data_IF_708697167209
#
_entry.id   IF_708697167209
#
_cell.length_a   1.000
_cell.length_b   1.000
_cell.length_c   1.000
_cell.angle_alpha   90.00
_cell.angle_beta   90.00
_cell.angle_gamma   90.00
#
_symmetry.space_group_name_H-M   'P 1'
#
loop_
_entity.id
_entity.type
_entity.pdbx_description
1 polymer ?
#
# COMPACT_ATOMS: atom_id res chain seq x y z
N UNK A 1 16.56 -13.26 19.25
CA UNK A 1 16.72 -12.52 18.01
C UNK A 1 15.84 -11.26 17.45
N UNK A 2 15.77 -10.19 18.21
CA UNK A 2 15.47 -8.82 17.67
C UNK A 2 15.47 -8.77 16.10
N UNK A 3 15.16 -9.20 14.98
CA UNK A 3 15.17 -8.93 13.60
C UNK A 3 14.61 -7.64 13.40
N UNK A 4 15.63 -6.81 12.92
CA UNK A 4 15.60 -5.47 12.17
C UNK A 4 13.83 -4.92 12.76
N UNK A 5 13.78 -4.32 13.24
CA UNK A 5 12.38 -3.60 13.31
C UNK A 5 12.37 -1.95 12.42
N UNK A 6 11.62 -2.24 10.94
CA UNK A 6 12.04 -1.46 9.98
C UNK A 6 11.13 -0.14 10.54
N UNK A 7 11.72 0.97 10.59
CA UNK A 7 11.45 2.48 10.48
C UNK A 7 10.61 2.27 9.06
N UNK A 8 9.57 2.85 8.76
CA UNK A 8 8.45 3.10 7.80
C UNK A 8 7.61 4.58 7.98
N UNK A 9 7.54 5.26 7.02
CA UNK A 9 7.00 6.51 6.74
C UNK A 9 5.92 6.08 5.79
N UNK A 10 4.69 6.10 5.61
CA UNK A 10 3.36 6.10 4.88
C UNK A 10 3.37 7.68 4.70
N UNK A 11 3.13 7.71 3.41
CA UNK A 11 1.88 8.99 2.54
C UNK A 11 1.03 8.47 2.00
N UNK A 12 -0.33 8.57 2.47
CA UNK A 12 -1.33 8.37 1.77
C UNK A 12 -2.28 9.04 1.25
N UNK A 13 -1.54 9.72 -0.08
CA UNK A 13 -2.09 10.77 -1.07
C UNK A 13 -3.65 10.08 -1.82
N UNK A 14 -4.63 10.81 -2.41
CA UNK A 14 -5.29 10.81 -2.66
C UNK A 14 -5.51 9.93 -3.89
N UNK A 15 -4.47 10.14 -4.67
CA UNK A 15 -4.02 9.47 -5.83
C UNK A 15 -2.84 8.52 -5.89
N UNK A 16 -1.73 8.68 -4.99
CA UNK A 16 -0.88 7.72 -4.64
C UNK A 16 -0.32 7.53 -2.95
N UNK A 17 -0.09 6.19 -3.20
CA UNK A 17 0.58 6.04 -1.78
C UNK A 17 2.20 5.85 -2.05
N UNK A 18 3.10 6.44 -0.88
CA UNK A 18 4.28 6.04 -0.90
C UNK A 18 4.39 5.52 0.19
N UNK A 19 5.50 4.65 0.36
CA UNK A 19 6.38 3.85 1.86
C UNK A 19 7.73 4.47 1.45
N UNK A 20 8.23 5.19 2.73
CA UNK A 20 9.88 5.59 2.48
C UNK A 20 10.29 4.33 3.77
N UNK A 21 11.46 3.70 3.81
CA UNK A 21 11.58 2.83 4.54
C UNK A 21 13.41 3.69 5.26
N UNK A 22 13.47 3.97 6.12
CA UNK A 22 14.60 4.34 6.82
C UNK A 22 16.24 3.84 6.22
N UNK A 23 16.98 4.76 4.86
CA UNK A 23 18.30 3.67 5.13
C UNK A 23 17.78 3.54 3.61
N UNK A 24 16.86 3.49 3.32
CA UNK A 24 16.43 2.66 1.96
C UNK A 24 15.60 4.11 0.75
N UNK A 25 15.28 4.87 1.63
CA UNK A 25 14.52 5.80 0.71
C UNK A 25 13.11 5.03 0.49
N UNK A 26 12.79 6.09 -0.33
CA UNK A 26 11.22 5.51 -1.01
C UNK A 26 10.87 3.70 -1.89
N UNK A 27 10.56 3.01 -1.04
CA UNK A 27 9.95 1.58 -1.48
C UNK A 27 9.27 1.66 -1.77
N UNK A 28 8.19 2.15 -2.00
CA UNK A 28 6.87 1.96 -2.78
C UNK A 28 6.38 2.78 -3.32
N UNK A 29 5.88 3.25 -4.69
CA UNK A 29 5.12 4.24 -4.97
C UNK A 29 3.98 3.48 -5.77
N UNK A 30 2.71 3.56 -5.39
CA UNK A 30 1.77 2.57 -6.11
C UNK A 30 0.63 3.82 -6.20
N UNK A 31 -0.30 3.72 -7.11
CA UNK A 31 -1.71 4.39 -7.08
C UNK A 31 -2.91 3.89 -5.50
N UNK A 32 -3.24 5.22 -5.24
CA UNK A 32 -3.91 4.77 -3.79
C UNK A 32 -5.65 4.58 -4.38
N UNK A 33 -5.37 3.08 -5.07
CA UNK A 33 -6.49 2.53 -5.54
C UNK A 33 -7.02 0.87 -5.32
N UNK A 34 -7.90 0.60 -4.97
CA UNK A 34 -8.02 -0.46 -5.04
C UNK A 34 -9.28 -1.07 -6.30
N UNK A 35 -9.00 -2.55 -6.61
CA UNK A 35 -9.99 -3.22 -7.15
C UNK A 35 -11.09 -3.89 -6.25
N UNK A 36 -12.41 -4.04 -6.75
CA UNK A 36 -13.48 -4.33 -6.00
C UNK A 36 -14.23 -5.36 -6.84
N UNK A 37 -14.57 -6.39 -5.97
CA UNK A 37 -15.49 -7.17 -7.00
C UNK A 37 -16.57 -7.51 -5.94
N UNK A 38 -18.31 -6.99 -6.04
CA UNK A 38 -19.83 -6.92 -5.68
C UNK A 38 -20.31 -8.16 -6.13
N UNK A 39 -20.37 -8.90 -5.14
CA UNK A 39 -21.56 -9.73 -5.22
C UNK A 39 -22.62 -9.58 -4.25
N UNK A 40 -23.77 -10.53 -4.55
CA UNK A 40 -25.00 -9.82 -3.75
C UNK A 40 -24.71 -9.34 -2.15
N UNK A 41 -24.10 -9.97 -1.44
CA UNK A 41 -24.10 -9.86 0.11
C UNK A 41 -22.64 -10.17 0.24
N UNK A 42 -21.61 -9.50 -0.45
CA UNK A 42 -19.93 -9.50 -0.44
C UNK A 42 -19.14 -8.92 -1.24
N UNK A 43 -18.56 -7.70 -0.90
CA UNK A 43 -17.53 -7.21 -1.03
C UNK A 43 -16.13 -8.07 -1.43
N UNK A 44 -15.37 -8.09 -1.78
CA UNK A 44 -14.36 -8.78 -1.93
C UNK A 44 -12.80 -7.88 -2.52
N UNK A 45 -12.45 -7.58 -2.08
CA UNK A 45 -11.12 -6.79 -2.42
C UNK A 45 -10.25 -8.12 -3.52
N UNK A 46 -10.04 -7.66 -4.51
CA UNK A 46 -9.72 -8.37 -5.71
C UNK A 46 -8.23 -8.15 -6.15
N UNK A 47 -7.71 -6.73 -6.25
CA UNK A 47 -6.37 -5.68 -6.16
C UNK A 47 -6.41 -4.43 -5.76
N UNK A 48 -5.35 -4.50 -4.85
CA UNK A 48 -4.22 -3.13 -4.35
C UNK A 48 -3.67 -2.81 -5.10
N UNK A 49 -3.22 -1.02 -5.48
CA UNK A 49 -2.52 -0.55 -6.61
C UNK A 49 -2.50 -1.24 -8.06
N UNK A 50 -1.43 -1.03 -8.38
CA UNK A 50 -0.78 -1.18 -9.99
C UNK A 50 -1.29 -0.34 -10.83
N UNK A 51 -0.42 0.03 -11.80
CA UNK A 51 -0.33 1.19 -13.05
C UNK A 51 -1.54 1.66 -13.72
#
# INVERSE_FOLDING_TARGET
MALFTPYIAIDLGTVNVLVHAQGRGVVLHEPSVVAIQEDENKTTIVEVGRA
#
